data_IF_869640493000
#
_entry.id   IF_869640493000
#
_cell.length_a   1.000
_cell.length_b   1.000
_cell.length_c   1.000
_cell.angle_alpha   90.00
_cell.angle_beta   90.00
_cell.angle_gamma   90.00
#
_symmetry.space_group_name_H-M   'P 1'
#
loop_
_entity.id
_entity.type
_entity.pdbx_description
1 polymer ?
#
# COMPACT_ATOMS: atom_id res chain seq x y z
N UNK A 1 -3.35 18.26 3.06
CA UNK A 1 -4.57 18.71 1.94
C UNK A 1 -4.71 16.63 2.33
N UNK A 2 -6.12 16.66 2.20
CA UNK A 2 -6.32 14.59 2.13
C UNK A 2 -6.28 14.49 0.90
N UNK A 3 -5.68 13.89 -0.11
CA UNK A 3 -6.54 12.98 -1.23
C UNK A 3 -7.56 12.40 -1.73
N UNK A 4 -8.00 12.87 -2.73
CA UNK A 4 -9.16 12.57 -3.07
C UNK A 4 -9.28 10.71 -3.42
N UNK A 5 -10.32 10.33 -3.41
CA UNK A 5 -10.69 9.03 -3.95
C UNK A 5 -10.28 8.58 -5.26
N UNK A 6 -10.35 9.65 -6.23
CA UNK A 6 -9.90 9.49 -7.58
C UNK A 6 -8.27 9.25 -7.59
N UNK A 7 -7.51 9.91 -7.13
CA UNK A 7 -6.27 10.39 -6.90
C UNK A 7 -5.41 9.23 -5.92
N UNK A 8 -6.44 8.43 -4.63
CA UNK A 8 -5.65 6.75 -4.56
C UNK A 8 -6.11 6.10 -5.38
N UNK A 9 -7.23 6.06 -6.44
CA UNK A 9 -7.34 4.44 -7.35
C UNK A 9 -6.29 4.80 -8.55
N UNK A 10 -5.93 5.90 -9.10
CA UNK A 10 -5.08 6.57 -9.78
C UNK A 10 -3.70 5.72 -9.49
N UNK A 11 -3.39 5.84 -8.04
CA UNK A 11 -2.06 5.62 -7.62
C UNK A 11 -1.87 4.59 -7.41
N UNK A 12 -3.02 3.59 -7.06
CA UNK A 12 -3.39 2.39 -6.96
C UNK A 12 -3.33 1.07 -8.17
N UNK A 13 -3.60 1.60 -9.11
CA UNK A 13 -4.06 1.27 -10.03
C UNK A 13 -2.97 1.36 -11.14
N UNK A 14 -1.88 2.55 -10.87
CA UNK A 14 -0.37 2.57 -11.70
C UNK A 14 0.43 2.02 -11.42
N UNK A 15 0.68 1.88 -9.42
CA UNK A 15 1.99 1.46 -8.96
C UNK A 15 2.04 -0.58 -9.57
N UNK A 16 0.17 -0.70 -9.66
CA UNK A 16 0.35 -2.52 -9.74
C UNK A 16 0.29 -3.26 -8.56
N UNK A 17 -0.37 -2.48 -7.51
CA UNK A 17 -0.03 -3.05 -6.15
C UNK A 17 -1.07 -4.15 -5.89
N UNK A 18 -0.57 -5.12 -5.27
CA UNK A 18 -1.64 -5.98 -5.01
C UNK A 18 -1.84 -6.36 -3.66
N UNK A 19 -1.22 -5.78 -2.27
CA UNK A 19 -1.85 -5.38 -0.76
C UNK A 19 -1.36 -4.22 -0.87
N UNK A 20 -2.87 -3.35 -0.45
CA UNK A 20 -2.55 -2.29 0.53
C UNK A 20 -2.65 -2.49 2.33
N UNK A 21 -2.01 -1.52 2.51
CA UNK A 21 -1.47 -1.33 4.09
C UNK A 21 -2.50 0.02 4.39
N UNK A 22 -3.38 0.16 5.25
CA UNK A 22 -4.28 1.26 5.47
C UNK A 22 -4.82 1.25 6.89
N UNK A 23 -5.02 2.65 7.38
CA UNK A 23 -5.49 2.94 8.52
C UNK A 23 -6.84 3.07 8.26
N UNK A 24 -8.00 2.25 9.31
CA UNK A 24 -9.46 2.31 9.48
C UNK A 24 -9.87 3.59 9.20
N UNK A 25 -9.72 4.82 9.19
CA UNK A 25 -9.94 5.93 8.65
C UNK A 25 -10.49 5.88 7.44
N UNK A 26 -9.56 5.36 6.50
CA UNK A 26 -9.40 5.43 4.59
C UNK A 26 -10.87 3.70 4.27
N UNK A 27 -11.05 3.08 5.14
CA UNK A 27 -12.13 2.06 4.85
C UNK A 27 -13.02 2.84 3.79
N UNK A 28 -14.04 3.64 4.27
CA UNK A 28 -15.18 4.59 3.23
C UNK A 28 -14.40 4.60 2.08
N UNK A 29 -13.40 5.15 1.96
CA UNK A 29 -12.91 5.78 0.57
C UNK A 29 -12.58 4.91 -0.08
N UNK A 30 -11.91 3.41 0.22
CA UNK A 30 -11.26 2.08 -0.30
C UNK A 30 -12.87 1.21 -1.09
N UNK A 31 -13.22 1.63 -0.16
CA UNK A 31 -15.27 0.70 -0.51
C UNK A 31 -15.51 1.08 -1.82
N UNK A 32 -15.56 2.87 -1.55
CA UNK A 32 -16.28 3.74 -2.96
C UNK A 32 -15.34 3.12 -4.54
N UNK A 33 -13.92 3.05 -4.21
CA UNK A 33 -13.20 2.83 -5.51
C UNK A 33 -12.77 1.13 -5.61
N UNK A 34 -13.19 0.35 -4.46
CA UNK A 34 -13.17 -1.36 -4.83
C UNK A 34 -13.27 -1.71 -5.93
N UNK A 35 -14.36 -1.53 -6.63
CA UNK A 35 -14.82 -2.02 -8.09
C UNK A 35 -14.12 -1.37 -9.20
N UNK A 36 -12.76 -0.68 -9.10
CA UNK A 36 -12.42 0.05 -10.05
C UNK A 36 -10.82 -0.28 -9.93
N UNK A 37 -10.50 -1.55 -8.91
CA UNK A 37 -9.04 -1.81 -8.08
C UNK A 37 -8.64 -2.56 -9.38
N UNK A 38 -7.61 -2.41 -9.80
CA UNK A 38 -7.05 -3.65 -11.17
C UNK A 38 -6.76 -4.76 -10.48
N UNK A 39 -5.44 -4.46 -9.61
CA UNK A 39 -4.57 -5.48 -9.32
C UNK A 39 -4.82 -5.86 -7.90
N UNK A 40 -5.46 -4.60 -6.99
CA UNK A 40 -5.23 -5.03 -5.60
C UNK A 40 -6.68 -6.53 -5.08
N UNK A 41 -5.28 -7.23 -4.58
CA UNK A 41 -6.36 -8.30 -3.93
C UNK A 41 -6.52 -8.30 -2.40
N UNK A 42 -5.29 -8.04 -1.66
CA UNK A 42 -5.56 -7.74 -0.10
C UNK A 42 -6.04 -6.46 0.43
N UNK A 43 -6.05 -6.33 1.60
CA UNK A 43 -6.01 -5.35 2.77
C UNK A 43 -5.37 -5.83 3.87
N UNK A 44 -4.94 -5.00 4.55
CA UNK A 44 -4.25 -5.33 5.96
C UNK A 44 -3.92 -3.88 7.02
N UNK A 45 -5.10 -3.99 7.75
CA UNK A 45 -5.22 -3.26 8.83
C UNK A 45 -3.84 -2.38 9.65
N UNK A 46 -3.76 -1.18 9.05
CA UNK A 46 -2.57 -0.51 10.50
C UNK A 46 -4.27 -0.02 11.75
N UNK A 47 -4.54 -0.74 12.24
CA UNK A 47 -5.63 -0.87 13.33
C UNK A 47 -4.81 0.44 14.82
N UNK A 48 -3.81 -0.40 15.46
CA UNK A 48 -3.03 0.49 16.09
C UNK A 48 -4.27 0.73 17.32
N UNK A 49 -4.57 -0.97 17.83
CA UNK A 49 -5.60 -0.95 19.11
C UNK A 49 -6.82 -0.65 18.59
N UNK A 50 -7.65 0.34 17.59
CA UNK A 50 -8.73 0.83 17.47
C UNK A 50 -9.54 -0.05 16.86
N UNK A 51 -11.02 0.13 17.22
CA UNK A 51 -12.02 -0.41 16.42
C UNK A 51 -12.43 -0.28 15.32
N UNK A 52 -12.41 -1.26 14.71
CA UNK A 52 -12.15 -1.69 13.02
C UNK A 52 -13.98 -1.65 13.17
N UNK A 53 -14.22 -1.01 12.14
CA UNK A 53 -15.85 -0.71 11.24
C UNK A 53 -15.89 -1.72 10.80
N UNK A 54 -17.55 -2.81 10.53
CA UNK A 54 -17.39 -3.29 9.45
C UNK A 54 -17.50 -2.60 8.43
N UNK A 55 -16.85 -4.24 7.61
CA UNK A 55 -16.34 -3.75 6.11
C UNK A 55 -16.47 -4.84 4.96
N UNK A 56 -16.75 -4.76 3.44
CA UNK A 56 -16.72 -5.92 2.99
C UNK A 56 -15.36 -6.00 2.10
N UNK A 57 -14.55 -5.40 2.29
CA UNK A 57 -13.29 -5.69 1.70
C UNK A 57 -13.00 -6.94 1.71
N UNK A 58 -11.65 -7.10 1.27
CA UNK A 58 -10.81 -8.41 1.42
C UNK A 58 -10.06 -8.23 2.48
N UNK A 59 -9.95 -8.69 3.42
CA UNK A 59 -8.33 -8.66 4.77
C UNK A 59 -8.29 -9.76 4.61
N UNK A 60 -6.68 -9.34 4.93
CA UNK A 60 -5.63 -10.31 5.39
C UNK A 60 -5.36 -10.36 6.60
N UNK A 61 -5.54 -9.14 7.33
CA UNK A 61 -5.82 -8.92 8.83
C UNK A 61 -5.37 -8.11 9.98
N UNK A 62 -5.16 -7.82 10.76
CA UNK A 62 -4.83 -6.58 11.46
C UNK A 62 -3.36 -6.91 11.33
N UNK A 63 -2.58 -5.54 11.32
CA UNK A 63 -0.70 -5.70 10.96
C UNK A 63 -0.06 -5.83 12.30
N UNK A 64 -0.05 -5.47 13.67
CA UNK A 64 0.12 -5.91 14.68
C UNK A 64 -0.24 -7.71 15.26
N UNK A 65 -1.24 -8.39 14.46
CA UNK A 65 -1.92 -9.53 14.87
C UNK A 65 -0.97 -10.22 14.01
N UNK A 66 -0.89 -10.12 12.51
CA UNK A 66 -0.17 -10.85 11.44
C UNK A 66 1.61 -11.15 12.17
N UNK A 67 2.13 -9.77 12.43
CA UNK A 67 3.45 -9.36 12.89
C UNK A 67 4.16 -10.57 14.06
N UNK A 68 2.76 -10.39 14.72
CA UNK A 68 2.85 -11.85 16.49
C UNK A 68 2.99 -12.93 15.83
N UNK A 69 2.19 -13.09 14.98
CA UNK A 69 1.94 -14.61 14.45
C UNK A 69 3.21 -15.51 12.98
N UNK A 70 3.63 -14.01 12.42
CA UNK A 70 5.07 -14.67 11.95
C UNK A 70 6.24 -14.72 12.39
N UNK A 71 6.81 -15.69 11.93
CA UNK A 71 8.13 -16.39 12.10
C UNK A 71 9.09 -15.12 11.89
N UNK A 72 9.96 -15.20 13.03
CA UNK A 72 11.20 -14.23 12.81
C UNK A 72 11.88 -15.10 12.08
N UNK A 73 12.32 -16.06 11.73
CA UNK A 73 13.09 -16.98 11.04
C UNK A 73 12.48 -16.61 9.46
N UNK A 74 13.17 -15.82 8.65
CA UNK A 74 12.97 -15.32 7.38
C UNK A 74 14.32 -15.03 6.54
N UNK A 75 14.45 -16.07 5.27
CA UNK A 75 15.53 -16.32 4.54
C UNK A 75 15.15 -15.11 3.46
N UNK A 76 15.92 -14.01 3.67
CA UNK A 76 16.34 -12.77 2.34
C UNK A 76 16.53 -13.87 0.91
N UNK A 77 15.29 -13.34 -0.08
CA UNK A 77 16.01 -13.82 -1.27
C UNK A 77 17.24 -13.01 -1.85
N UNK A 78 18.26 -13.41 -2.61
CA UNK A 78 19.00 -12.50 -3.69
C UNK A 78 18.73 -12.14 -4.36
N UNK A 79 18.87 -10.44 -4.73
CA UNK A 79 18.05 -9.89 -5.74
C UNK A 79 19.47 -9.07 -6.43
N UNK A 80 18.86 -8.50 -7.57
CA UNK A 80 19.55 -8.03 -8.19
C UNK A 80 19.67 -6.75 -7.83
N UNK A 81 20.78 -5.49 -7.11
CA UNK A 81 20.45 -4.56 -6.21
C UNK A 81 19.79 -3.15 -7.27
N UNK A 82 19.75 -3.06 -8.73
CA UNK A 82 19.12 -2.09 -9.54
C UNK A 82 17.77 -2.99 -8.95
N UNK A 83 17.23 -3.64 -9.03
CA UNK A 83 16.12 -4.14 -8.76
C UNK A 83 14.71 -2.71 -7.88
N UNK A 84 13.75 -2.38 -8.51
CA UNK A 84 12.88 -1.53 -7.82
C UNK A 84 12.78 -2.02 -6.77
N UNK A 85 13.04 -0.88 -5.64
CA UNK A 85 12.51 -1.44 -4.46
C UNK A 85 11.14 -0.49 -3.73
N UNK A 86 11.41 1.10 -4.51
CA UNK A 86 10.07 1.59 -3.61
C UNK A 86 10.04 2.52 -4.88
N UNK A 87 8.36 2.80 -4.71
CA UNK A 87 7.77 4.23 -5.77
C UNK A 87 6.84 4.90 -5.11
N UNK A 88 7.09 5.97 -4.99
CA UNK A 88 6.97 7.02 -4.19
C UNK A 88 6.17 8.64 -5.11
N UNK A 89 5.25 8.22 -4.86
CA UNK A 89 3.89 9.26 -5.80
C UNK A 89 4.03 10.68 -5.49
N UNK A 90 4.56 11.76 -6.34
CA UNK A 90 4.27 12.82 -5.67
C UNK A 90 2.98 13.33 -6.54
N UNK A 91 2.53 14.54 -5.94
CA UNK A 91 1.61 15.07 -6.34
C UNK A 91 1.95 16.45 -6.47
N UNK A 92 1.84 17.05 -8.04
CA UNK A 92 2.55 18.17 -8.56
C UNK A 92 0.77 19.22 -8.34
N UNK A 93 0.92 20.46 -8.66
CA UNK A 93 -0.05 21.49 -8.40
C UNK A 93 -0.81 21.21 -9.81
N UNK A 94 -0.65 20.77 -10.98
CA UNK A 94 -1.04 20.09 -12.21
C UNK A 94 -1.17 19.00 -12.36
N UNK A 95 -1.88 18.25 -13.09
CA UNK A 95 -1.69 16.98 -13.53
C UNK A 95 -1.74 15.74 -12.83
N UNK A 96 -1.45 14.62 -13.19
CA UNK A 96 -1.74 13.45 -12.27
C UNK A 96 -0.51 12.56 -11.82
N UNK A 97 -0.83 12.19 -10.40
CA UNK A 97 0.39 11.99 -10.13
C UNK A 97 1.26 11.37 -10.92
N UNK A 98 2.93 11.51 -10.40
CA UNK A 98 4.05 10.45 -11.21
C UNK A 98 4.87 9.64 -10.38
N UNK A 99 4.79 8.44 -10.42
CA UNK A 99 5.36 7.93 -9.34
C UNK A 99 7.37 7.98 -9.52
N UNK A 100 7.97 7.69 -8.76
CA UNK A 100 9.18 8.40 -8.82
C UNK A 100 9.85 6.74 -8.12
N UNK A 101 11.01 5.93 -8.83
CA UNK A 101 10.96 5.01 -8.37
C UNK A 101 12.29 5.08 -8.28
N UNK A 102 12.70 3.98 -7.11
CA UNK A 102 14.25 3.70 -6.09
C UNK A 102 14.61 2.23 -6.37
N UNK A 103 15.81 2.12 -6.73
CA UNK A 103 16.12 0.89 -6.38
C UNK A 103 16.58 0.66 -5.18
N UNK A 104 16.86 -0.78 -4.89
CA UNK A 104 17.24 -1.39 -3.96
C UNK A 104 18.96 -0.15 -3.50
N UNK A 105 19.84 -0.12 -4.69
CA UNK A 105 21.13 0.48 -4.42
C UNK A 105 20.81 1.95 -4.14
N UNK A 106 19.87 2.55 -5.01
CA UNK A 106 19.50 4.19 -4.67
C UNK A 106 19.29 4.17 -3.29
N UNK A 107 18.58 3.64 -2.06
CA UNK A 107 18.16 3.49 -0.73
C UNK A 107 19.66 3.46 -0.09
N UNK A 108 20.41 2.65 -0.52
CA UNK A 108 21.91 1.90 0.56
C UNK A 108 22.59 2.76 0.11
N UNK A 109 22.78 3.82 -0.60
CA UNK A 109 23.62 4.79 -0.83
C UNK A 109 23.52 6.14 -0.87
N UNK A 110 22.37 6.61 0.31
CA UNK A 110 21.96 7.93 0.80
C UNK A 110 22.51 8.05 2.47
#
# INVERSE_FOLDING_TARGET
MRLSAQRILYTLNDSGAEVVLLHPDFLPVMEEIRCQLTSVRSFVLLADGQHVPPTSLPFGGEYEALLSAASSDFDFPEFDENTRAVTFYTTGTTGDPKGVCYSHRDISLG
#
